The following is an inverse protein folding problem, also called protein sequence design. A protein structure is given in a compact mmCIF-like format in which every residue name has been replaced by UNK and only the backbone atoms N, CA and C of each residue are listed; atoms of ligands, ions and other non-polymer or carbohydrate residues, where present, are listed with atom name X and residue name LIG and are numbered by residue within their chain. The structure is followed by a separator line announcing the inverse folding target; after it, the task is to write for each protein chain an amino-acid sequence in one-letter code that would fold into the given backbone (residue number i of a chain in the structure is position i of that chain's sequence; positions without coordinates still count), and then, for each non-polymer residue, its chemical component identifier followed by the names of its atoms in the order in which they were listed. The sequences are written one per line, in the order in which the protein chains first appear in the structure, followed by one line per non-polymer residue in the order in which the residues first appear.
data_IF_635879843388
#
_entry.id   IF_635879843388
#
_cell.length_a   1.000
_cell.length_b   1.000
_cell.length_c   1.000
_cell.angle_alpha   90.00
_cell.angle_beta   90.00
_cell.angle_gamma   90.00
#
_symmetry.space_group_name_H-M   'P 1'
#
loop_
_entity.id
_entity.type
_entity.pdbx_description
1 polymer ?
#
# COMPACT_ATOMS: atom_id res chain seq x y z
N UNK A 1 -15.07 3.93 -5.59
CA UNK A 1 -13.90 3.48 -6.07
C UNK A 1 -13.68 2.52 -5.25
N UNK A 2 -12.91 1.04 -6.21
CA UNK A 2 -12.46 0.03 -5.73
C UNK A 2 -10.92 0.17 -5.48
N UNK A 3 -10.23 -0.91 -4.47
CA UNK A 3 -8.89 -0.96 -4.43
C UNK A 3 -7.90 -1.17 -6.04
N UNK A 4 -8.27 -1.85 -6.70
CA UNK A 4 -7.84 -2.14 -7.60
C UNK A 4 -7.64 -0.40 -8.75
N UNK A 5 -8.41 0.21 -8.32
CA UNK A 5 -8.63 1.82 -8.92
C UNK A 5 -7.53 2.47 -8.27
N UNK A 6 -7.27 2.28 -7.11
CA UNK A 6 -6.13 2.68 -6.57
C UNK A 6 -4.93 2.52 -7.32
N UNK A 7 -4.41 1.18 -7.61
CA UNK A 7 -3.24 1.04 -8.45
C UNK A 7 -3.43 1.55 -9.94
N UNK A 8 -4.29 1.35 -10.66
CA UNK A 8 -5.02 2.06 -11.90
C UNK A 8 -4.59 3.25 -12.13
N UNK A 9 -4.85 4.59 -11.12
CA UNK A 9 -5.12 5.54 -11.31
C UNK A 9 -3.67 6.34 -10.64
N UNK A 10 -2.63 5.21 -10.21
CA UNK A 10 -1.39 5.98 -9.63
C UNK A 10 -0.18 5.47 -10.75
N UNK A 11 -1.07 4.49 -11.84
CA UNK A 11 0.13 4.02 -12.68
C UNK A 11 0.83 3.23 -12.12
N UNK A 12 1.14 2.47 -14.19
CA UNK A 12 2.03 1.32 -14.35
C UNK A 12 3.50 1.68 -13.34
N UNK A 13 4.20 2.57 -13.51
CA UNK A 13 5.11 2.63 -13.06
C UNK A 13 5.81 2.70 -11.50
N UNK A 14 4.02 3.67 -10.92
CA UNK A 14 3.98 3.52 -9.55
C UNK A 14 4.00 2.15 -8.95
N UNK A 15 3.09 1.08 -9.80
CA UNK A 15 2.82 -0.19 -9.22
C UNK A 15 4.46 -0.92 -9.73
N UNK A 16 5.11 -0.76 -10.72
CA UNK A 16 6.22 -1.50 -10.71
C UNK A 16 7.26 -1.37 -9.28
N UNK A 17 7.44 0.14 -9.24
CA UNK A 17 7.95 0.73 -7.90
C UNK A 17 7.70 -0.03 -6.40
N UNK A 18 6.48 -0.28 -6.36
CA UNK A 18 5.91 -0.73 -5.41
C UNK A 18 5.80 -2.94 -5.17
N UNK A 19 5.88 -3.15 -6.39
CA UNK A 19 6.68 -4.77 -6.38
C UNK A 19 8.05 -4.91 -6.30
N UNK A 20 8.62 -3.77 -6.54
CA UNK A 20 10.30 -4.16 -6.26
C UNK A 20 10.51 -3.44 -4.55
N UNK A 21 9.87 -3.04 -3.83
CA UNK A 21 9.48 -2.64 -2.54
C UNK A 21 8.96 -3.89 -2.02
N UNK A 22 8.08 -4.87 -2.07
CA UNK A 22 7.84 -6.09 -1.36
C UNK A 22 8.89 -6.65 -0.56
N UNK A 23 8.88 -6.78 0.89
CA UNK A 23 9.77 -7.72 1.75
C UNK A 23 9.34 -9.24 1.72
N UNK A 24 10.12 -9.70 1.14
CA UNK A 24 9.76 -11.39 1.29
C UNK A 24 10.33 -11.67 3.27
N UNK A 25 10.88 -11.03 3.84
CA UNK A 25 11.08 -11.82 5.28
C UNK A 25 9.71 -11.17 5.82
N UNK A 26 9.06 -9.78 5.34
CA UNK A 26 8.18 -9.18 6.26
C UNK A 26 6.80 -10.04 5.39
N UNK A 27 7.00 -10.52 4.04
CA UNK A 27 5.76 -11.52 4.33
C UNK A 27 5.79 -12.69 4.81
N UNK A 28 6.80 -13.50 5.43
CA UNK A 28 7.03 -14.48 6.42
C UNK A 28 6.46 -13.80 7.47
N UNK A 29 7.34 -12.75 7.99
CA UNK A 29 6.59 -12.84 9.40
C UNK A 29 5.21 -12.75 9.74
N UNK A 30 4.13 -12.10 8.60
CA UNK A 30 3.17 -11.89 8.98
C UNK A 30 2.07 -12.97 8.29
N UNK A 31 2.92 -14.17 8.11
CA UNK A 31 2.66 -15.51 7.21
C UNK A 31 1.59 -15.50 5.91
N UNK A 32 2.23 -13.99 5.20
CA UNK A 32 1.57 -13.31 3.82
C UNK A 32 2.27 -14.41 2.84
N UNK A 33 3.55 -15.33 2.83
CA UNK A 33 4.18 -15.50 2.03
C UNK A 33 3.86 -16.35 0.99
N UNK A 34 3.29 -17.55 1.98
CA UNK A 34 2.48 -18.65 0.97
C UNK A 34 1.02 -18.87 0.34
N UNK A 35 0.63 -17.67 0.79
CA UNK A 35 -0.73 -16.98 0.37
C UNK A 35 -0.24 -16.56 -0.85
N UNK A 36 0.78 -15.77 -1.29
CA UNK A 36 0.73 -14.39 -2.07
C UNK A 36 1.59 -15.81 -3.24
N UNK A 37 2.68 -16.06 -3.10
CA UNK A 37 3.34 -17.04 -3.70
C UNK A 37 1.87 -18.09 -4.27
N UNK A 38 0.65 -18.68 -3.97
CA UNK A 38 -0.25 -19.11 -4.57
C UNK A 38 -1.23 -18.25 -5.53
N UNK A 39 -1.11 -16.97 -4.95
CA UNK A 39 -2.52 -16.08 -5.56
C UNK A 39 -1.37 -15.57 -6.48
N UNK A 40 -0.21 -15.71 -6.78
CA UNK A 40 0.19 -14.72 -7.80
C UNK A 40 0.75 -15.90 -8.70
N UNK A 41 0.43 -17.25 -8.68
CA UNK A 41 0.58 -18.27 -9.39
C UNK A 41 2.41 -18.66 -9.91
N UNK A 42 3.01 -18.24 -9.02
CA UNK A 42 4.36 -18.57 -8.73
C UNK A 42 5.42 -19.97 -8.12
N UNK A 43 6.12 -20.33 -8.59
CA UNK A 43 6.81 -21.60 -8.06
C UNK A 43 7.57 -20.96 -7.26
N UNK A 44 8.58 -20.08 -7.10
CA UNK A 44 9.31 -19.66 -6.26
C UNK A 44 8.79 -17.88 -6.61
N UNK A 45 9.08 -17.46 -4.80
CA UNK A 45 8.46 -16.25 -4.53
C UNK A 45 9.85 -15.59 -3.64
N UNK A 46 10.45 -14.44 -4.81
CA UNK A 46 10.96 -13.81 -4.58
C UNK A 46 11.86 -12.38 -5.20
N UNK A 47 12.37 -11.33 -4.77
CA UNK A 47 12.11 -10.21 -5.74
C UNK A 47 12.14 -10.01 -6.96
N UNK A 48 13.21 -10.99 -7.72
CA UNK A 48 13.33 -11.45 -9.11
C UNK A 48 12.43 -11.94 -9.51
N UNK A 49 11.34 -12.70 -9.20
CA UNK A 49 10.51 -13.30 -9.66
C UNK A 49 9.04 -12.54 -9.63
N UNK A 50 9.27 -11.72 -8.68
CA UNK A 50 8.06 -10.49 -8.73
C UNK A 50 7.73 -9.68 -9.53
N UNK A 51 9.28 -8.82 -9.72
CA UNK A 51 10.01 -8.41 -10.44
C UNK A 51 9.10 -8.26 -11.84
N UNK A 52 9.71 -9.94 -12.60
CA UNK A 52 9.52 -10.18 -13.93
C UNK A 52 7.89 -10.39 -13.96
N UNK A 53 7.39 -10.81 -13.03
CA UNK A 53 5.88 -11.15 -13.15
C UNK A 53 5.29 -9.63 -13.12
N UNK A 54 5.69 -8.49 -12.71
CA UNK A 54 5.12 -7.10 -12.78
C UNK A 54 3.79 -6.74 -13.67
N UNK A 55 4.36 -7.35 -15.30
CA UNK A 55 3.90 -6.72 -16.07
C UNK A 55 2.22 -7.85 -16.20
N UNK A 56 2.49 -8.85 -16.01
CA UNK A 56 1.11 -9.82 -15.70
C UNK A 56 0.12 -9.52 -14.42
N UNK A 57 0.60 -8.87 -13.27
CA UNK A 57 0.23 -8.64 -12.39
C UNK A 57 -0.70 -7.35 -12.81
N UNK A 58 0.23 -6.43 -13.21
CA UNK A 58 -0.46 -5.12 -13.63
C UNK A 58 -1.59 -5.21 -14.79
N UNK A 59 -1.70 -6.03 -15.55
CA UNK A 59 -2.61 -6.42 -16.86
C UNK A 59 -3.78 -7.14 -15.51
N UNK A 60 -3.61 -7.79 -14.82
CA UNK A 60 -4.78 -8.96 -14.09
C UNK A 60 -5.28 -7.88 -13.07
N UNK A 61 -4.53 -6.58 -13.08
CA UNK A 61 -5.22 -5.47 -11.71
C UNK A 61 -6.74 -4.58 -13.03
N UNK A 62 -6.13 -4.80 -13.59
CA UNK A 62 -7.17 -4.05 -15.09
C UNK A 62 -8.61 -4.69 -14.99
N UNK A 63 -8.45 -6.38 -14.59
CA UNK A 63 -9.87 -6.96 -14.61
C UNK A 63 -10.45 -6.80 -13.44
N UNK A 64 -10.33 -5.80 -12.70
CA UNK A 64 -11.27 -5.57 -11.16
C UNK A 64 -11.20 -6.53 -10.06
N UNK A 65 -9.98 -7.28 -10.52
CA UNK A 65 -10.07 -8.83 -9.23
C UNK A 65 -10.12 -7.65 -7.25
N UNK A 66 -10.76 -7.92 -7.01
CA UNK A 66 -10.69 -7.25 -5.83
C UNK A 66 -10.31 -8.20 -4.57
N UNK A 67 -9.90 -9.40 -4.58
CA UNK A 67 -9.65 -10.30 -3.77
C UNK A 67 -8.10 -10.05 -4.28
N UNK A 68 -7.54 -10.49 -5.43
CA UNK A 68 -6.39 -10.35 -5.76
C UNK A 68 -5.87 -8.90 -5.53
N UNK A 69 -6.17 -7.54 -5.61
CA UNK A 69 -5.81 -6.30 -5.13
C UNK A 69 -5.49 -6.06 -3.49
N UNK A 70 -6.49 -6.78 -2.80
CA UNK A 70 -6.25 -6.92 -1.35
C UNK A 70 -5.20 -7.20 -0.85
N UNK A 71 -4.60 -8.47 -1.63
CA UNK A 71 -3.82 -9.40 -1.52
C UNK A 71 -2.61 -8.55 -1.66
N UNK A 72 -2.08 -8.09 -2.71
CA UNK A 72 -1.28 -7.34 -2.79
C UNK A 72 -1.05 -5.87 -2.26
N UNK A 73 -2.43 -5.46 -2.20
CA UNK A 73 -2.00 -4.12 -0.63
C UNK A 73 -1.75 -4.64 0.68
N UNK A 74 -1.98 -6.28 1.15
CA UNK A 74 -1.57 -6.79 2.03
C UNK A 74 -0.29 -6.52 2.25
N UNK A 75 0.82 -7.07 1.23
CA UNK A 75 2.16 -7.41 1.03
C UNK A 75 2.41 -5.70 0.51
N UNK A 76 2.38 -5.20 0.65
CA UNK A 76 2.90 -3.62 0.11
C UNK A 76 2.85 -2.89 1.69
N UNK A 77 1.86 -3.37 2.48
CA UNK A 77 1.36 -2.85 3.99
C UNK A 77 2.46 -3.16 4.53
N UNK A 78 2.34 -4.59 4.94
CA UNK A 78 3.41 -5.00 5.62
C UNK A 78 4.33 -4.94 5.54
N UNK A 79 5.03 -5.01 4.31
CA UNK A 79 6.38 -4.39 3.93
C UNK A 79 7.02 -2.93 3.75
N UNK A 80 6.13 -2.23 4.22
CA UNK A 80 6.21 -0.82 4.77
C UNK A 80 6.19 0.03 6.52
N UNK A 81 6.09 -1.16 7.34
CA UNK A 81 5.26 -1.15 8.60
C UNK A 81 5.88 0.04 8.99
N UNK A 82 6.72 0.40 9.54
CA UNK A 82 8.23 1.40 10.15
C UNK A 82 7.52 2.88 9.13
N UNK A 83 7.30 2.98 7.71
CA UNK A 83 6.43 4.22 7.11
C UNK A 83 5.15 4.38 7.42
N UNK A 84 4.61 3.06 7.71
CA UNK A 84 2.73 3.58 8.57
C UNK A 84 3.14 3.69 9.81
N UNK A 85 3.79 3.60 10.58
CA UNK A 85 4.25 3.84 12.19
C UNK A 85 4.24 5.80 12.55
N UNK A 86 5.09 5.71 11.32
CA UNK A 86 5.52 7.22 11.52
C UNK A 86 4.70 8.21 10.80
N UNK A 87 3.53 7.65 10.08
CA UNK A 87 2.74 8.33 9.49
C UNK A 87 1.46 8.86 10.62
N UNK A 88 1.18 7.45 11.13
CA UNK A 88 0.17 7.52 12.08
C UNK A 88 0.62 8.35 13.29
N UNK A 89 1.56 8.05 13.89
CA UNK A 89 2.18 8.99 14.80
C UNK A 89 1.94 10.69 14.67
N UNK A 90 2.36 10.88 13.14
CA UNK A 90 2.79 12.18 12.63
C UNK A 90 1.23 12.65 12.94
N UNK A 91 -0.11 11.72 13.02
CA UNK A 91 -1.43 11.93 12.57
C UNK A 91 -1.80 12.43 13.74
N UNK A 92 -1.24 11.36 14.86
CA UNK A 92 -2.00 11.18 15.87
C UNK A 92 -2.75 10.22 16.55
N UNK A 93 -2.98 9.48 15.37
CA UNK A 93 -3.91 7.84 15.53
C UNK A 93 -3.28 7.02 16.39
N UNK A 94 -3.73 6.42 17.45
CA UNK A 94 -3.51 5.35 18.13
C UNK A 94 -3.17 4.03 17.10
N UNK A 95 -1.79 3.45 17.62
CA UNK A 95 -1.87 1.88 17.02
C UNK A 95 -0.70 1.47 17.77
N UNK A 96 -0.84 -0.18 17.26
CA UNK A 96 -0.12 -0.61 17.93
C UNK A 96 0.64 -1.70 16.32
N UNK A 97 2.37 -0.81 16.59
CA UNK A 97 2.97 -1.57 15.27
C UNK A 97 2.57 -1.20 13.57
N UNK A 98 1.53 -0.27 13.69
CA UNK A 98 1.56 0.48 12.29
C UNK A 98 -0.13 -0.26 12.24
N UNK A 99 -1.11 -0.72 13.95
CA UNK A 99 -2.39 -1.57 12.98
C UNK A 99 -3.07 -0.42 13.90
N UNK A 100 -4.04 -0.46 13.54
CA UNK A 100 -5.06 0.60 14.08
C UNK A 100 -5.48 -0.06 15.61
N UNK A 101 -5.34 0.66 16.64
CA UNK A 101 -5.69 0.50 17.67
C UNK A 101 -7.32 0.12 17.92
N UNK A 102 -7.91 -0.97 18.57
CA UNK A 102 -9.21 -0.95 18.53
C UNK A 102 -10.20 0.29 19.33
N UNK A 103 -11.31 0.49 18.50
CA UNK A 103 -11.99 1.11 18.68
C UNK A 103 -12.06 2.19 18.41
N UNK A 104 -10.55 2.57 17.17
CA UNK A 104 -10.51 3.69 17.16
C UNK A 104 -10.99 4.51 15.83
N UNK A 105 -11.95 5.40 15.59
CA UNK A 105 -12.45 6.26 14.39
C UNK A 105 -11.23 6.99 13.63
N UNK A 106 -10.46 6.38 12.95
CA UNK A 106 -9.40 6.65 12.19
C UNK A 106 -9.87 8.33 11.32
N UNK A 107 -10.91 8.54 10.77
CA UNK A 107 -11.37 8.82 10.31
C UNK A 107 -11.30 10.95 10.71
N UNK A 108 -11.52 11.16 12.27
CA UNK A 108 -11.32 11.96 13.01
C UNK A 108 -9.92 12.26 12.70
N UNK A 109 -8.89 12.07 12.54
CA UNK A 109 -7.49 12.48 12.53
C UNK A 109 -7.30 12.74 11.02
N UNK A 110 -7.81 12.33 10.42
CA UNK A 110 -7.62 13.06 9.25
C UNK A 110 -8.12 14.49 8.58
N UNK A 111 -7.36 15.37 8.99
CA UNK A 111 -7.90 17.00 8.74
C UNK A 111 -7.28 17.31 7.65
N UNK A 112 -8.27 18.78 7.32
CA UNK A 112 -8.10 18.84 5.66
C UNK A 112 -6.72 19.14 5.58
N UNK A 113 -6.41 18.81 3.97
CA UNK A 113 -4.85 18.74 3.72
C UNK A 113 -3.82 18.20 4.20
N UNK A 114 -4.41 16.83 5.27
CA UNK A 114 -3.41 16.03 5.55
C UNK A 114 -2.44 15.01 4.86
N UNK A 115 -3.17 15.15 3.41
CA UNK A 115 -2.31 14.07 2.64
C UNK A 115 -1.08 14.86 1.96
N UNK A 116 -1.28 16.12 1.65
CA UNK A 116 -0.40 16.89 0.94
C UNK A 116 0.79 16.87 2.56
N UNK A 117 0.66 17.40 3.30
CA UNK A 117 1.67 17.25 4.87
C UNK A 117 2.11 16.21 5.13
N UNK A 118 1.25 14.81 4.78
CA UNK A 118 2.10 14.08 4.91
C UNK A 118 3.05 13.33 3.96
N UNK A 119 2.50 14.05 2.58
CA UNK A 119 3.49 13.64 1.39
C UNK A 119 5.12 14.41 1.98
N UNK A 120 4.90 15.89 2.12
CA UNK A 120 5.88 16.72 2.16
C UNK A 120 6.65 16.37 3.46
N UNK A 121 6.35 15.70 4.55
CA UNK A 121 6.95 15.33 5.67
C UNK A 121 8.06 14.45 5.31
N UNK A 122 7.29 13.40 4.22
CA UNK A 122 8.16 11.92 4.64
C UNK A 122 8.28 11.33 3.08
N UNK A 123 8.49 11.83 2.17
CA UNK A 123 8.39 11.81 0.74
C UNK A 123 10.04 11.69 0.63
N UNK A 124 10.99 12.09 1.57
CA UNK A 124 12.12 11.90 1.39
C UNK A 124 12.98 10.97 2.51
N UNK A 125 12.27 10.45 3.40
CA UNK A 125 12.40 9.61 4.10
C UNK A 125 11.97 8.15 3.69
N UNK A 126 11.19 7.88 3.05
CA UNK A 126 10.79 6.37 2.39
C UNK A 126 10.74 6.33 1.45
N UNK A 127 10.78 5.49 0.39
CA UNK A 127 9.99 5.32 -0.53
C UNK A 127 8.95 5.98 -1.38
N UNK A 128 8.75 6.86 -1.97
CA UNK A 128 7.88 7.92 -2.70
C UNK A 128 6.67 6.55 -3.03
N UNK A 129 6.83 5.74 -3.53
CA UNK A 129 5.92 4.96 -3.92
C UNK A 129 4.79 4.62 -3.05
N UNK A 130 5.68 3.87 -2.10
CA UNK A 130 5.24 3.46 -1.04
C UNK A 130 4.09 4.44 -0.23
N UNK A 131 4.85 5.76 0.17
CA UNK A 131 4.24 6.46 0.75
C UNK A 131 3.16 7.13 -0.03
N UNK A 132 2.94 7.11 -1.69
CA UNK A 132 1.97 7.54 -2.19
C UNK A 132 1.36 6.75 -1.89
N UNK A 133 0.89 5.14 -2.38
CA UNK A 133 0.14 4.07 -2.22
C UNK A 133 -0.41 4.04 -0.53
N UNK A 134 0.47 4.27 0.18
CA UNK A 134 -0.34 4.21 1.74
C UNK A 134 -1.24 5.75 2.03
N UNK A 135 -1.21 6.73 1.52
CA UNK A 135 -1.73 8.07 1.95
C UNK A 135 -3.00 7.81 0.98
N UNK A 136 -3.49 7.23 -0.16
CA UNK A 136 -4.71 6.70 -1.10
C UNK A 136 -5.06 5.56 -0.12
N UNK A 137 -4.88 4.91 -0.06
CA UNK A 137 -5.25 3.56 1.05
C UNK A 137 -5.65 3.86 2.35
N UNK A 138 -5.42 4.70 3.08
CA UNK A 138 -5.89 4.88 3.84
C UNK A 138 -6.77 5.91 4.09
N UNK A 139 -6.85 6.86 2.65
CA UNK A 139 -8.03 7.84 2.71
C UNK A 139 -9.74 6.90 1.96
N UNK A 140 -8.86 6.12 1.39
CA UNK A 140 -9.90 5.06 0.66
C UNK A 140 -10.59 4.10 2.03
N UNK A 141 -9.41 3.70 2.70
CA UNK A 141 -10.38 2.85 3.83
C UNK A 141 -10.80 3.45 4.58
N UNK A 142 -10.81 4.65 5.29
CA UNK A 142 -11.12 5.14 6.28
C UNK A 142 -11.99 6.24 6.12
N UNK A 143 -12.01 7.31 4.75
CA UNK A 143 -12.42 8.59 4.55
C UNK A 143 -13.26 8.17 3.72
N UNK A 144 -13.58 7.04 2.66
CA UNK A 144 -14.04 6.65 1.67
C UNK A 144 -13.58 7.28 0.65
N UNK A 145 -12.81 8.15 0.37
CA UNK A 145 -12.26 8.30 -1.05
C UNK A 145 -12.76 8.26 -2.29
N UNK A 146 -13.25 9.04 -3.10
CA UNK A 146 -13.80 8.42 -4.53
C UNK A 146 -12.58 8.61 -5.76
N UNK A 147 -11.77 9.91 -5.26
CA UNK A 147 -10.39 9.73 -6.25
C UNK A 147 -9.07 9.78 -5.53
N UNK A 148 -7.97 9.68 -6.19
CA UNK A 148 -6.60 9.48 -5.53
C UNK A 148 -5.83 11.12 -5.32
N UNK A 149 -5.21 10.65 -4.52
CA UNK A 149 -4.09 11.94 -4.25
C UNK A 149 -2.96 11.72 -5.17
N UNK A 150 -2.81 13.05 -6.07
CA UNK A 150 -1.86 12.48 -6.52
C UNK A 150 -0.78 13.94 -6.42
N UNK A 151 0.55 14.52 -5.87
CA UNK A 151 1.47 15.08 -5.58
C UNK A 151 1.43 16.01 -7.20
N UNK A 152 1.77 17.35 -7.31
CA UNK A 152 1.98 18.03 -8.06
C UNK A 152 3.85 17.81 -7.92
N UNK A 153 3.94 17.25 -9.82
CA UNK A 153 5.68 16.81 -10.52
C UNK A 153 6.69 18.14 -9.50
#
# INVERSE_FOLDING_TARGET
MQLSDIFLRLGEETFQQLMHSVSMGRLRTYQLFDRMKARLHLHKLNSETLRKASPRLWARLGEHDDEFATDLAQAILVSHLDMIKAVLDHLGVPHQDGFFAKDTDVSNYLKDGWQSEVWEKFRAAFPPAALLFYINHLAWEVAKAEDVFAPAA
#
